data_IF_073085173223
#
_entry.id   IF_073085173223
#
_cell.length_a   1.000
_cell.length_b   1.000
_cell.length_c   1.000
_cell.angle_alpha   90.00
_cell.angle_beta   90.00
_cell.angle_gamma   90.00
#
_symmetry.space_group_name_H-M   'P 1'
#
loop_
_entity.id
_entity.type
_entity.pdbx_description
1 polymer ?
#
# COMPACT_ATOMS: atom_id res chain seq x y z
N UNK A 1 -23.88 3.51 -6.21
CA UNK A 1 -22.46 3.58 -5.09
C UNK A 1 -21.64 4.00 -5.56
N UNK A 2 -20.69 4.88 -5.40
CA UNK A 2 -19.45 4.97 -5.70
C UNK A 2 -18.64 3.85 -5.37
N UNK A 3 -19.06 3.40 -3.81
CA UNK A 3 -17.98 2.39 -3.20
C UNK A 3 -18.08 1.15 -3.43
N UNK A 4 -19.62 0.84 -3.65
CA UNK A 4 -19.73 -0.46 -3.90
C UNK A 4 -19.25 -0.77 -5.55
N UNK A 5 -19.29 -0.16 -6.53
CA UNK A 5 -18.40 0.43 -8.08
C UNK A 5 -17.03 -0.23 -8.12
N UNK A 6 -16.65 0.95 -6.88
CA UNK A 6 -15.18 0.42 -6.59
C UNK A 6 -14.78 -0.46 -5.85
N UNK A 7 -15.69 -0.91 -5.17
CA UNK A 7 -15.31 -2.54 -4.62
C UNK A 7 -15.12 -3.72 -5.66
N UNK A 8 -16.59 -3.40 -6.89
CA UNK A 8 -16.16 -4.67 -7.66
C UNK A 8 -15.13 -4.33 -8.22
N UNK A 9 -14.68 -3.18 -9.28
CA UNK A 9 -13.44 -3.03 -9.97
C UNK A 9 -11.96 -3.43 -9.39
N UNK A 10 -11.73 -3.13 -8.20
CA UNK A 10 -10.77 -3.56 -7.09
C UNK A 10 -10.56 -5.32 -7.03
N UNK A 11 -12.11 -5.96 -6.94
CA UNK A 11 -11.71 -7.21 -7.07
C UNK A 11 -11.38 -8.10 -8.13
N UNK A 12 -11.73 -7.13 -9.32
CA UNK A 12 -11.48 -7.06 -10.56
C UNK A 12 -9.82 -7.01 -11.17
N UNK A 13 -9.54 -5.97 -10.53
CA UNK A 13 -8.22 -5.42 -11.03
C UNK A 13 -7.07 -6.35 -10.07
N UNK A 14 -7.41 -7.25 -8.89
CA UNK A 14 -6.74 -7.72 -7.74
C UNK A 14 -6.71 -9.16 -8.20
N UNK A 15 -7.80 -10.09 -9.70
CA UNK A 15 -8.13 -10.92 -9.54
C UNK A 15 -6.68 -12.43 -9.57
N UNK A 16 -5.76 -12.19 -9.57
CA UNK A 16 -4.71 -12.34 -10.27
C UNK A 16 -3.49 -12.33 -9.27
N UNK A 17 -3.89 -11.03 -8.58
CA UNK A 17 -2.76 -10.43 -7.59
C UNK A 17 -2.20 -12.02 -6.39
N UNK A 18 -0.98 -11.64 -6.29
CA UNK A 18 0.32 -12.54 -5.37
C UNK A 18 -0.97 -11.97 -3.81
N UNK A 19 -1.24 -13.25 -3.46
CA UNK A 19 -1.95 -13.49 -2.00
C UNK A 19 -1.64 -12.59 -0.78
N UNK A 20 -0.49 -11.62 -0.72
CA UNK A 20 -0.20 -10.77 0.25
C UNK A 20 -1.28 -9.31 0.03
N UNK A 21 -1.28 -8.83 -1.28
CA UNK A 21 -1.60 -8.38 -2.07
C UNK A 21 -2.56 -7.99 -2.94
N UNK A 22 -3.80 -8.85 -2.37
CA UNK A 22 -5.13 -9.43 -2.75
C UNK A 22 -6.25 -8.60 -2.07
N UNK A 23 -7.71 -8.71 -3.09
CA UNK A 23 -8.64 -8.28 -2.32
C UNK A 23 -8.34 -8.43 -0.87
N UNK A 24 -8.44 -9.35 -0.49
CA UNK A 24 -8.48 -9.28 1.10
C UNK A 24 -7.66 -8.65 2.21
N UNK A 25 -6.42 -8.27 1.65
CA UNK A 25 -5.74 -7.08 2.02
C UNK A 25 -6.48 -5.80 1.55
N UNK A 26 -6.83 -5.51 1.20
CA UNK A 26 -7.56 -4.11 0.76
C UNK A 26 -8.69 -3.97 1.74
N UNK A 27 -9.36 -5.08 1.97
CA UNK A 27 -10.69 -5.85 2.31
C UNK A 27 -10.72 -5.26 4.33
N UNK A 28 -9.21 -5.60 4.42
CA UNK A 28 -8.42 -4.88 5.83
C UNK A 28 -8.33 -3.91 5.90
N UNK A 29 -7.22 -3.22 5.39
CA UNK A 29 -6.91 -1.93 5.27
C UNK A 29 -8.57 -0.54 4.82
N UNK A 30 -9.22 -1.25 4.54
CA UNK A 30 -10.52 -0.64 3.71
C UNK A 30 -11.32 -0.65 5.07
N UNK A 31 -11.67 -1.75 6.11
CA UNK A 31 -12.04 -1.81 7.31
C UNK A 31 -11.86 -1.30 8.17
N UNK A 32 -10.32 -0.59 8.14
CA UNK A 32 -9.64 -0.20 9.89
C UNK A 32 -9.40 1.53 9.10
N UNK A 33 -9.19 1.87 7.94
CA UNK A 33 -9.17 2.78 7.70
C UNK A 33 -10.95 3.58 8.24
N UNK A 34 -11.99 2.34 7.94
CA UNK A 34 -13.41 3.30 8.56
C UNK A 34 -13.62 3.46 9.78
N UNK A 35 -12.88 2.47 10.67
CA UNK A 35 -13.19 2.12 11.99
C UNK A 35 -11.92 3.43 12.52
N UNK A 36 -10.66 3.77 12.19
CA UNK A 36 -9.79 5.24 12.86
C UNK A 36 -10.50 6.06 11.76
N UNK A 37 -11.19 6.60 10.81
CA UNK A 37 -11.90 7.79 10.80
C UNK A 37 -13.51 8.13 11.39
N UNK A 38 -13.76 6.89 12.52
CA UNK A 38 -14.93 7.71 13.47
C UNK A 38 -14.22 8.40 14.51
N UNK A 39 -12.74 8.60 14.77
CA UNK A 39 -12.34 9.39 15.78
C UNK A 39 -11.48 10.67 14.97
N UNK A 40 -11.85 10.46 13.78
CA UNK A 40 -10.87 12.04 13.00
C UNK A 40 -11.92 12.47 12.54
N UNK A 41 -11.07 13.76 11.69
CA UNK A 41 -12.46 14.58 11.14
C UNK A 41 -11.51 14.63 9.77
N UNK A 42 -12.43 13.83 8.65
CA UNK A 42 -11.39 13.67 7.65
C UNK A 42 -12.74 13.67 6.65
N UNK A 43 -12.89 13.72 5.27
CA UNK A 43 -13.78 13.15 4.12
C UNK A 43 -13.60 11.63 4.52
N UNK A 44 -14.69 11.16 4.69
CA UNK A 44 -14.89 9.59 4.45
C UNK A 44 -15.20 9.17 3.40
N UNK A 45 -15.57 9.60 2.32
CA UNK A 45 -15.63 9.39 1.25
C UNK A 45 -13.76 9.47 0.29
N UNK A 46 -13.09 10.68 0.96
CA UNK A 46 -11.66 10.30 0.21
C UNK A 46 -10.82 9.33 0.74
N UNK A 47 -11.26 9.06 2.25
CA UNK A 47 -10.61 7.82 2.99
C UNK A 47 -11.36 6.29 2.28
N UNK A 48 -12.25 5.97 2.37
CA UNK A 48 -12.62 4.69 1.78
C UNK A 48 -12.03 4.83 0.19
N UNK A 49 -11.94 5.58 -0.30
CA UNK A 49 -11.14 5.71 -1.71
C UNK A 49 -9.91 5.07 -2.01
N UNK A 50 -9.64 6.26 -1.08
CA UNK A 50 -7.84 5.75 -0.66
C UNK A 50 -7.65 4.57 -0.77
N UNK A 51 -8.40 4.17 0.71
CA UNK A 51 -8.51 2.67 1.22
C UNK A 51 -8.66 1.68 0.02
N UNK A 52 -9.20 1.80 -0.77
CA UNK A 52 -9.84 0.70 -2.02
C UNK A 52 -8.80 0.64 -3.15
N UNK A 53 -8.26 2.54 -3.31
CA UNK A 53 -7.24 2.23 -4.56
C UNK A 53 -6.34 1.89 -4.62
N UNK A 54 -5.42 2.17 -3.14
CA UNK A 54 -4.03 2.37 -3.02
C UNK A 54 -3.32 1.76 -3.55
N UNK A 55 -3.45 0.53 -4.01
CA UNK A 55 -2.54 -0.65 -4.50
C UNK A 55 -2.85 -1.42 -5.42
N UNK A 56 -4.01 -1.09 -6.32
CA UNK A 56 -4.77 -1.56 -7.49
C UNK A 56 -3.40 -2.26 -8.56
N UNK A 57 -2.36 -0.97 -8.64
CA UNK A 57 -1.33 -1.27 -9.28
C UNK A 57 0.00 -1.67 -8.62
N UNK A 58 0.60 -2.36 -7.70
CA UNK A 58 1.68 -2.08 -6.91
C UNK A 58 2.71 -2.50 -8.37
N UNK A 59 3.66 -1.19 -7.93
CA UNK A 59 4.99 -0.92 -9.24
C UNK A 59 5.96 -2.25 -8.37
N UNK A 60 5.65 -2.91 -7.64
CA UNK A 60 6.46 -4.21 -7.89
C UNK A 60 5.85 -5.25 -8.74
N UNK A 61 4.76 -5.54 -9.23
CA UNK A 61 4.68 -6.09 -10.51
C UNK A 61 4.34 -5.61 -11.70
N UNK A 62 4.64 -4.24 -11.87
CA UNK A 62 4.66 -3.91 -12.74
C UNK A 62 6.03 -3.08 -13.65
N UNK A 63 7.36 -3.55 -12.96
CA UNK A 63 8.22 -3.34 -13.76
C UNK A 63 9.07 -2.12 -13.14
N UNK A 64 8.52 -1.64 -11.98
CA UNK A 64 8.96 -0.39 -11.20
C UNK A 64 8.15 0.93 -11.27
N UNK A 65 6.95 0.30 -12.16
CA UNK A 65 6.56 1.69 -12.82
C UNK A 65 5.51 2.51 -11.51
N UNK A 66 6.25 3.59 -10.71
CA UNK A 66 4.52 4.22 -9.58
C UNK A 66 3.32 5.00 -10.46
N UNK A 67 3.84 5.13 -11.80
CA UNK A 67 2.81 5.85 -11.98
C UNK A 67 1.55 4.86 -12.26
N UNK A 68 1.33 3.87 -12.22
CA UNK A 68 0.06 3.24 -12.94
C UNK A 68 -0.53 3.19 -12.59
N UNK A 69 -1.02 2.95 -11.02
CA UNK A 69 -1.69 3.31 -9.67
C UNK A 69 -2.34 4.70 -10.16
N UNK A 70 -2.11 5.48 -9.66
CA UNK A 70 -2.69 6.79 -9.33
C UNK A 70 -3.34 7.05 -11.18
N UNK A 71 -2.75 6.59 -12.06
CA UNK A 71 -3.44 6.63 -13.56
C UNK A 71 -4.64 5.70 -13.61
N UNK A 72 -4.57 4.49 -13.58
CA UNK A 72 -6.08 3.99 -13.16
C UNK A 72 -6.46 4.45 -12.41
N UNK A 73 -6.71 4.62 -11.37
CA UNK A 73 -7.36 4.98 -10.28
C UNK A 73 -8.20 6.36 -10.67
N UNK A 74 -7.28 7.39 -11.31
CA UNK A 74 -7.97 8.20 -12.01
C UNK A 74 -9.02 8.33 -12.86
N UNK A 75 -8.45 7.39 -13.76
CA UNK A 75 -9.34 6.80 -14.95
C UNK A 75 -10.88 6.56 -14.57
N UNK A 76 -11.05 5.58 -13.55
CA UNK A 76 -12.05 4.37 -12.88
C UNK A 76 -12.66 5.38 -12.29
N UNK A 77 -12.20 6.82 -11.42
CA UNK A 77 -13.33 7.22 -10.55
C UNK A 77 -13.55 8.46 -11.55
N UNK A 78 -12.80 9.10 -12.43
CA UNK A 78 -13.84 9.68 -13.51
C UNK A 78 -15.11 8.80 -14.23
N UNK A 79 -14.97 8.03 -14.17
CA UNK A 79 -16.19 6.69 -14.76
C UNK A 79 -17.91 7.37 -13.75
N UNK A 80 -17.52 7.57 -12.15
CA UNK A 80 -18.01 7.55 -11.25
C UNK A 80 -18.52 8.96 -10.97
N UNK A 81 -18.36 9.86 -11.93
CA UNK A 81 -19.24 11.05 -11.55
C UNK A 81 -18.80 11.58 -10.23
N UNK A 82 -17.16 11.36 -9.89
CA UNK A 82 -16.66 11.83 -8.44
C UNK A 82 -16.45 13.23 -8.91
N UNK A 83 -16.42 14.19 -7.81
CA UNK A 83 -15.64 15.64 -8.01
C UNK A 83 -14.19 15.51 -8.10
N UNK A 84 -14.06 16.40 -9.16
CA UNK A 84 -12.16 16.70 -9.52
C UNK A 84 -11.78 16.86 -7.78
N UNK A 85 -11.88 17.70 -6.73
CA UNK A 85 -10.95 17.94 -5.79
C UNK A 85 -10.99 16.52 -4.91
N UNK A 86 -12.00 15.48 -4.98
CA UNK A 86 -11.75 13.91 -4.04
C UNK A 86 -10.86 13.66 -5.13
N UNK A 87 -11.02 13.21 -6.70
CA UNK A 87 -10.03 12.30 -7.68
C UNK A 87 -8.96 13.01 -7.33
N UNK A 88 -8.47 14.15 -6.92
CA UNK A 88 -7.07 14.40 -6.62
C UNK A 88 -6.36 14.55 -5.81
N UNK A 89 -7.66 14.76 -4.35
CA UNK A 89 -6.73 14.22 -3.11
C UNK A 89 -6.76 12.55 -2.95
N UNK A 90 -7.57 12.06 -3.64
CA UNK A 90 -7.09 10.37 -3.51
C UNK A 90 -6.19 9.73 -3.84
N UNK A 91 -6.17 10.71 -5.46
CA UNK A 91 -4.31 10.53 -6.01
C UNK A 91 -3.43 10.76 -5.37
N UNK A 92 -3.11 12.14 -4.50
CA UNK A 92 -2.09 12.25 -3.77
C UNK A 92 -2.16 11.27 -2.49
N UNK A 93 -2.77 10.67 -2.27
CA UNK A 93 -2.64 9.50 -0.82
C UNK A 93 -2.33 8.66 -1.47
N UNK A 94 -2.56 7.90 -2.82
CA UNK A 94 -2.26 6.80 -3.73
C UNK A 94 -0.70 6.56 -3.93
N UNK A 95 0.51 8.29 -4.24
CA UNK A 95 1.11 8.35 -4.67
C UNK A 95 1.93 8.80 -3.47
N UNK A 96 1.45 9.40 -2.16
CA UNK A 96 2.53 9.63 -0.78
C UNK A 96 2.19 7.97 0.11
N UNK A 97 1.29 7.19 -0.41
CA UNK A 97 0.52 6.28 1.09
C UNK A 97 2.28 5.52 1.31
N UNK A 98 3.29 4.93 0.05
CA UNK A 98 4.23 3.95 0.21
C UNK A 98 5.22 4.66 2.08
N UNK A 99 5.45 3.77 2.41
CA UNK A 99 6.81 3.56 3.27
C UNK A 99 7.90 3.24 3.04
N UNK A 100 8.28 3.66 1.67
CA UNK A 100 9.72 3.73 1.24
C UNK A 100 10.12 5.34 1.22
N UNK A 101 8.64 6.01 1.12
CA UNK A 101 9.09 7.69 1.08
C UNK A 101 9.42 8.18 2.33
N UNK A 102 9.20 7.20 3.45
CA UNK A 102 9.60 7.83 4.49
C UNK A 102 11.13 7.33 5.86
N UNK A 103 11.10 5.98 5.13
CA UNK A 103 11.87 4.80 5.78
C UNK A 103 13.74 5.06 5.04
N UNK A 104 13.65 5.50 4.06
CA UNK A 104 15.44 4.92 3.51
C UNK A 104 15.93 6.90 3.37
N UNK A 105 15.70 7.83 4.31
CA UNK A 105 16.41 8.51 4.58
C UNK A 105 16.48 10.16 3.92
N UNK A 106 15.28 10.28 3.30
CA UNK A 106 14.82 10.89 2.29
C UNK A 106 14.49 12.26 3.11
N UNK A 107 15.62 13.49 3.48
CA UNK A 107 15.70 14.50 3.89
C UNK A 107 14.18 15.46 3.36
N UNK A 108 13.79 15.51 2.25
CA UNK A 108 12.89 15.86 1.84
C UNK A 108 11.36 15.42 2.67
N UNK A 109 10.67 17.03 2.64
CA UNK A 109 9.20 17.02 3.96
C UNK A 109 8.99 15.81 3.01
N UNK A 110 7.40 15.73 3.37
CA UNK A 110 6.60 14.75 2.56
C UNK A 110 5.98 15.57 1.94
N UNK A 111 5.71 15.23 0.34
CA UNK A 111 5.05 16.17 -0.50
C UNK A 111 4.05 16.52 -0.45
N UNK A 112 2.90 15.37 0.61
CA UNK A 112 1.84 15.79 0.44
C UNK A 112 1.69 15.68 1.78
N UNK A 113 0.40 16.29 2.75
CA UNK A 113 -0.14 15.61 3.95
C UNK A 113 -1.41 16.06 4.20
N UNK A 114 -2.26 14.78 4.69
CA UNK A 114 -3.84 15.46 5.05
C UNK A 114 -4.11 14.40 5.90
N UNK A 115 -5.28 14.28 6.92
CA UNK A 115 -5.63 13.83 7.95
C UNK A 115 -6.00 12.67 7.25
N UNK A 116 -6.82 12.20 5.98
CA UNK A 116 -6.69 11.44 5.29
C UNK A 116 -5.93 10.13 4.82
N UNK A 117 -4.36 10.93 4.20
CA UNK A 117 -3.75 10.38 4.26
C UNK A 117 -3.16 9.71 5.56
N UNK A 118 -2.83 10.27 6.80
CA UNK A 118 -2.67 9.78 7.56
C UNK A 118 -3.27 8.21 7.59
N UNK A 119 -5.44 8.48 7.87
CA UNK A 119 -5.87 7.54 8.20
C UNK A 119 -5.52 5.86 7.45
N UNK A 120 -5.76 6.15 6.15
CA UNK A 120 -5.00 4.98 5.10
C UNK A 120 -3.78 4.71 5.30
N UNK A 121 -2.57 5.52 5.59
CA UNK A 121 -1.40 4.93 6.37
C UNK A 121 -1.63 4.08 7.20
N UNK A 122 -2.49 4.78 8.48
CA UNK A 122 -2.06 3.91 9.59
C UNK A 122 -2.96 2.24 9.29
N UNK A 123 -3.73 2.33 8.50
CA UNK A 123 -4.75 1.31 8.33
C UNK A 123 -3.41 0.46 7.64
N UNK A 124 -3.24 0.87 6.41
CA UNK A 124 -2.36 0.16 5.79
C UNK A 124 -0.80 -0.69 6.52
N UNK A 125 -0.14 0.15 7.73
CA UNK A 125 0.38 -0.30 8.29
C UNK A 125 0.22 -1.33 9.17
N UNK A 126 -0.80 -1.05 9.50
CA UNK A 126 -1.73 -1.95 10.94
C UNK A 126 -1.98 -3.52 10.28
N UNK A 127 -2.09 -3.71 8.88
CA UNK A 127 -2.62 -4.71 8.26
C UNK A 127 -0.74 -5.79 7.90
N UNK A 128 0.21 -4.89 8.29
CA UNK A 128 1.64 -5.43 8.55
C UNK A 128 2.29 -6.18 10.15
N UNK A 129 1.16 -6.06 10.59
CA UNK A 129 1.10 -6.44 11.91
C UNK A 129 0.54 -8.12 13.18
N UNK A 130 1.26 -8.35 13.48
CA UNK A 130 0.91 -9.81 14.12
C UNK A 130 0.55 -10.75 12.94
N UNK A 131 0.45 -12.14 13.26
CA UNK A 131 0.41 -13.07 12.21
C UNK A 131 -0.21 -13.02 11.37
N UNK A 132 -1.08 -11.88 10.92
CA UNK A 132 -1.17 -11.87 9.32
C UNK A 132 -0.09 -10.87 8.69
N UNK A 133 0.59 -9.77 9.04
CA UNK A 133 1.66 -9.46 8.52
C UNK A 133 3.03 -9.85 8.54
N UNK A 134 3.31 -11.04 9.21
CA UNK A 134 4.29 -12.32 9.28
C UNK A 134 3.66 -13.13 7.90
N UNK A 135 2.44 -14.40 8.39
CA UNK A 135 1.80 -14.76 6.80
C UNK A 135 2.56 -13.79 5.63
N UNK A 136 1.74 -12.56 5.75
CA UNK A 136 2.53 -12.03 4.20
C UNK A 136 3.56 -11.48 4.00
N UNK A 137 4.47 -11.56 5.08
CA UNK A 137 6.16 -11.66 4.41
C UNK A 137 6.66 -12.94 3.96
N UNK A 138 5.95 -13.72 4.89
CA UNK A 138 6.64 -15.02 4.35
C UNK A 138 6.10 -15.86 2.74
N UNK A 139 4.98 -15.43 3.07
CA UNK A 139 4.00 -15.52 1.23
C UNK A 139 4.99 -14.49 0.37
N UNK A 140 4.97 -13.15 0.40
CA UNK A 140 6.22 -12.34 -0.91
C UNK A 140 7.03 -13.16 -0.73
N UNK A 141 8.06 -13.55 0.09
CA UNK A 141 9.33 -14.35 0.48
C UNK A 141 9.02 -15.57 -0.66
N UNK A 142 8.47 -16.25 -0.19
CA UNK A 142 7.82 -17.39 -1.58
C UNK A 142 7.38 -17.30 -2.47
N UNK A 143 7.06 -16.14 -2.90
CA UNK A 143 6.61 -15.49 -4.33
C UNK A 143 8.06 -15.07 -5.21
N UNK A 144 8.85 -14.51 -4.37
CA UNK A 144 10.21 -13.89 -5.00
C UNK A 144 10.95 -14.99 -4.85
N UNK A 145 11.12 -16.69 -4.14
CA UNK A 145 12.25 -17.62 -4.21
C UNK A 145 13.06 -17.42 -3.57
N UNK A 146 12.89 -16.09 -2.32
CA UNK A 146 13.76 -16.00 -0.99
C UNK A 146 13.62 -17.36 -0.22
N UNK A 147 15.18 -17.29 0.64
CA UNK A 147 15.54 -17.87 1.55
C UNK A 147 14.39 -17.90 2.84
N UNK A 148 14.16 -18.59 3.54
CA UNK A 148 13.12 -17.77 5.01
C UNK A 148 14.05 -17.66 5.65
N UNK A 149 15.28 -18.29 5.97
CA UNK A 149 16.30 -17.73 6.63
C UNK A 149 17.81 -18.28 6.26
N UNK A 150 18.58 -17.24 6.68
CA UNK A 150 20.02 -17.66 6.37
C UNK A 150 21.01 -16.92 7.16
N UNK A 151 21.44 -17.77 8.47
CA UNK A 151 22.09 -17.19 9.60
C UNK A 151 23.85 -16.55 8.86
N UNK A 152 24.09 -16.79 7.45
CA UNK A 152 25.61 -16.13 6.74
C UNK A 152 24.71 -14.98 5.78
N UNK A 153 23.96 -14.33 6.06
CA UNK A 153 23.14 -12.96 5.37
C UNK A 153 22.21 -12.87 6.76
N UNK A 154 23.14 -11.69 6.93
CA UNK A 154 22.87 -10.61 8.16
C UNK A 154 21.88 -9.55 7.69
N UNK A 155 20.56 -9.08 8.52
CA UNK A 155 20.15 -7.84 7.90
C UNK A 155 20.86 -6.73 7.62
N UNK A 156 20.48 -6.19 6.75
CA UNK A 156 21.06 -4.81 6.23
C UNK A 156 20.16 -3.73 6.81
N UNK A 157 20.44 -2.96 7.94
CA UNK A 157 19.30 -1.61 8.26
C UNK A 157 19.82 -0.35 7.71
N UNK A 158 21.10 -0.24 6.30
CA UNK A 158 21.58 0.77 6.21
C UNK A 158 21.17 0.94 4.34
N UNK A 159 20.12 -0.03 4.18
CA UNK A 159 19.57 0.20 2.62
C UNK A 159 19.40 1.64 1.86
N UNK A 160 19.60 1.58 1.16
CA UNK A 160 18.78 2.84 -0.16
C UNK A 160 17.86 2.21 -0.86
N UNK A 161 17.03 2.62 -1.35
CA UNK A 161 15.51 2.54 -1.67
C UNK A 161 15.80 0.99 -3.45
N UNK A 162 16.69 1.72 -3.74
CA UNK A 162 17.53 0.92 -4.86
C UNK A 162 17.58 -0.07 -4.51
N UNK A 163 18.69 -0.41 -3.39
CA UNK A 163 18.66 -1.74 -2.99
C UNK A 163 17.63 -2.96 -2.05
N UNK A 164 16.79 -1.73 -1.18
CA UNK A 164 15.76 -2.85 -1.04
C UNK A 164 14.65 -3.67 -1.95
N UNK A 165 14.54 -2.76 -3.35
CA UNK A 165 13.89 -3.16 -4.14
C UNK A 165 14.50 -4.34 -4.81
N UNK A 166 15.97 -4.32 -4.97
CA UNK A 166 16.37 -5.28 -5.61
C UNK A 166 17.34 -6.36 -4.62
N UNK A 167 17.33 -6.16 -3.40
CA UNK A 167 17.01 -7.44 -2.42
C UNK A 167 16.49 -8.53 -2.69
N UNK A 168 17.43 -9.63 -2.11
CA UNK A 168 17.23 -10.84 -2.50
C UNK A 168 17.50 -11.48 -0.60
N UNK A 169 18.00 -11.17 -0.13
CA UNK A 169 18.14 -11.44 1.27
C UNK A 169 16.80 -12.18 1.67
N UNK A 170 17.45 -13.09 3.06
CA UNK A 170 15.91 -14.29 3.32
C UNK A 170 14.85 -13.30 4.13
N UNK A 171 13.50 -14.13 4.31
CA UNK A 171 12.39 -13.65 4.44
C UNK A 171 12.34 -12.82 5.91
N UNK A 172 12.91 -13.25 6.92
CA UNK A 172 13.52 -13.11 8.15
C UNK A 172 14.07 -11.87 8.30
N UNK A 173 14.78 -11.71 7.35
CA UNK A 173 15.74 -10.00 7.53
C UNK A 173 14.65 -8.98 7.54
N UNK A 174 13.92 -8.76 6.93
CA UNK A 174 12.68 -8.22 6.42
C UNK A 174 11.78 -7.55 8.02
N UNK A 175 11.96 -8.28 8.87
CA UNK A 175 11.50 -7.84 9.97
C UNK A 175 12.56 -6.94 11.33
N UNK A 176 13.57 -7.37 10.77
CA UNK A 176 14.59 -6.38 11.39
C UNK A 176 15.09 -5.18 9.94
N UNK A 177 15.17 -5.17 9.46
CA UNK A 177 15.25 -4.08 8.21
C UNK A 177 13.91 -2.90 7.86
N UNK A 178 13.07 -3.54 8.55
CA UNK A 178 11.50 -2.90 8.63
C UNK A 178 11.32 -2.04 10.09
N UNK A 179 12.08 -2.65 11.09
CA UNK A 179 11.67 -1.61 12.18
C UNK A 179 12.37 -0.42 13.03
#
# INVERSE_FOLDING_TARGET
>A
MPITQTITYVKEQLADAEGGHDWWHIERVWKTAKHIAKSEEVDLLVVELGALLHDIADSKFHGGDETIGPRKARAFMQTLEIDEEVITHVIHIIENISFKSRAFGSKEAPKFKSPELDVVQDADRLDALGAIGIARAFNYGGFKNREIYNPTVPPNLNMTKEEYKQSTAPSINHFYEKI
#
